data_IF_889842652214
#
_entry.id   IF_889842652214
#
_cell.length_a   1.000
_cell.length_b   1.000
_cell.length_c   1.000
_cell.angle_alpha   90.00
_cell.angle_beta   90.00
_cell.angle_gamma   90.00
#
_symmetry.space_group_name_H-M   'P 1'
#
loop_
_entity.id
_entity.type
_entity.pdbx_description
1 polymer ?
#
# COMPACT_ATOMS: atom_id res chain seq x y z
N UNK A 1 -1.82 -1.85 14.03
CA UNK A 1 -1.74 -1.39 13.22
C UNK A 1 -0.59 -0.04 13.15
N UNK A 2 -0.69 0.21 14.45
CA UNK A 2 0.63 1.84 14.75
C UNK A 2 1.93 1.34 15.03
N UNK A 3 2.67 1.68 14.56
CA UNK A 3 4.16 1.75 14.59
C UNK A 3 5.29 2.22 13.30
N UNK A 4 6.57 1.57 13.33
CA UNK A 4 7.15 1.80 12.32
C UNK A 4 6.92 0.38 11.20
N UNK A 5 7.07 1.01 9.95
CA UNK A 5 6.72 0.02 9.14
C UNK A 5 7.77 -0.10 7.73
N UNK A 6 8.14 -0.76 6.73
CA UNK A 6 8.77 -0.60 5.43
C UNK A 6 8.01 -0.88 4.46
N UNK A 7 7.70 -0.43 3.18
CA UNK A 7 7.04 -1.40 2.17
C UNK A 7 7.81 -2.60 1.58
N UNK A 8 7.57 -3.76 1.71
CA UNK A 8 8.13 -4.80 1.67
C UNK A 8 7.98 -5.30 0.11
N UNK A 9 6.09 -5.55 -0.45
CA UNK A 9 6.02 -5.50 -2.01
C UNK A 9 4.82 -4.81 -2.10
N UNK A 10 4.54 -4.49 -3.25
CA UNK A 10 3.51 -3.94 -3.92
C UNK A 10 3.27 -5.06 -5.12
N UNK A 11 1.66 -4.55 -5.73
CA UNK A 11 1.01 -5.61 -6.79
C UNK A 11 -0.38 -4.33 -7.20
N UNK A 12 -0.29 -4.24 -8.57
CA UNK A 12 -1.36 -3.03 -8.92
C UNK A 12 -1.60 -4.22 -10.19
N UNK A 13 -2.69 -4.01 -10.72
CA UNK A 13 -3.92 -4.14 -12.02
C UNK A 13 -3.25 -3.88 -12.94
N UNK A 14 -2.77 -2.16 -12.91
CA UNK A 14 -2.03 -0.89 -13.54
C UNK A 14 -0.68 -0.82 -13.09
N UNK A 15 0.11 -1.66 -13.65
CA UNK A 15 1.43 -2.14 -13.26
C UNK A 15 2.34 -0.78 -13.47
N UNK A 16 1.87 0.52 -14.68
CA UNK A 16 2.78 1.42 -14.72
C UNK A 16 2.65 2.43 -13.17
N UNK A 17 1.73 2.77 -12.63
CA UNK A 17 1.63 2.85 -11.29
C UNK A 17 2.30 3.19 -9.83
N UNK A 18 2.59 1.97 -10.49
CA UNK A 18 3.64 1.14 -8.96
C UNK A 18 5.39 0.76 -9.62
N UNK A 19 5.51 0.78 -10.85
CA UNK A 19 6.79 1.05 -11.25
C UNK A 19 7.76 2.00 -11.25
N UNK A 20 9.14 1.95 -10.83
CA UNK A 20 9.54 3.09 -10.84
C UNK A 20 9.60 4.50 -11.44
N UNK A 21 9.23 5.23 -10.02
CA UNK A 21 8.87 6.62 -10.84
C UNK A 21 7.29 6.87 -10.84
N UNK A 22 6.27 5.89 -10.97
CA UNK A 22 5.15 5.22 -10.81
C UNK A 22 4.59 6.06 -9.46
N UNK A 23 3.66 7.01 -9.54
CA UNK A 23 2.86 7.82 -8.43
C UNK A 23 2.45 6.93 -7.40
N UNK A 24 2.20 5.88 -7.27
CA UNK A 24 1.45 4.96 -6.37
C UNK A 24 2.51 3.68 -5.90
N UNK A 25 4.12 3.91 -6.27
CA UNK A 25 5.02 3.29 -5.56
C UNK A 25 5.30 3.52 -4.54
N UNK A 26 4.83 3.37 -3.36
CA UNK A 26 5.09 3.87 -1.86
C UNK A 26 6.05 3.06 -1.14
N UNK A 27 6.70 4.11 -0.30
CA UNK A 27 7.73 3.37 0.36
C UNK A 27 7.22 4.06 1.94
N UNK A 28 6.26 3.24 2.57
CA UNK A 28 6.31 3.38 4.06
C UNK A 28 7.20 3.45 5.36
N UNK A 29 6.80 4.02 6.08
CA UNK A 29 7.79 4.82 7.15
C UNK A 29 7.33 4.53 8.35
N UNK A 30 5.97 5.24 8.76
CA UNK A 30 5.39 5.32 9.92
C UNK A 30 3.70 5.11 9.62
N UNK A 31 3.10 4.28 10.80
CA UNK A 31 1.89 4.41 10.98
C UNK A 31 1.05 4.51 11.87
N UNK A 32 0.53 6.39 12.36
CA UNK A 32 0.14 6.26 13.69
C UNK A 32 -1.74 6.31 13.34
N UNK A 33 -2.32 5.85 14.63
CA UNK A 33 -3.55 5.98 14.72
C UNK A 33 -3.65 6.93 15.78
N UNK A 34 -5.23 7.69 15.64
CA UNK A 34 -5.74 8.48 17.08
C UNK A 34 -7.31 8.18 16.27
N UNK A 35 -7.57 8.42 17.38
CA UNK A 35 -9.23 8.12 17.93
C UNK A 35 -9.88 7.02 17.71
N UNK A 36 -9.39 5.54 18.27
CA UNK A 36 -9.28 4.23 18.12
C UNK A 36 -8.96 3.82 16.47
N UNK A 37 -8.32 4.32 15.93
CA UNK A 37 -7.97 4.46 14.68
C UNK A 37 -8.86 4.84 13.76
N UNK A 38 -10.06 5.75 14.11
CA UNK A 38 -10.73 6.38 13.25
C UNK A 38 -9.96 7.12 12.45
N UNK A 39 -8.83 7.54 12.60
CA UNK A 39 -7.76 8.01 12.01
C UNK A 39 -6.69 8.18 11.86
N UNK A 40 -6.10 7.01 10.44
CA UNK A 40 -5.13 6.70 10.54
C UNK A 40 -3.96 7.62 9.47
N UNK A 41 -3.03 8.08 9.97
CA UNK A 41 -2.10 8.69 9.35
C UNK A 41 -0.90 8.04 9.01
N UNK A 42 -0.77 7.82 7.87
CA UNK A 42 0.63 7.05 6.91
C UNK A 42 1.68 8.10 6.36
N UNK A 43 3.06 7.74 6.51
CA UNK A 43 3.65 8.30 6.66
C UNK A 43 4.81 7.51 5.74
N UNK A 44 5.31 8.20 4.43
CA UNK A 44 6.20 7.19 3.52
C UNK A 44 6.94 8.15 2.50
N UNK A 45 7.83 7.90 1.67
CA UNK A 45 8.12 8.23 0.76
C UNK A 45 7.74 7.86 -0.66
N UNK A 46 7.71 9.03 -1.62
CA UNK A 46 7.86 8.75 -2.95
C UNK A 46 8.77 9.35 -3.98
N UNK A 47 8.86 8.89 -5.05
CA UNK A 47 9.57 9.18 -6.09
C UNK A 47 9.16 10.35 -7.06
N UNK A 48 9.09 11.49 -6.55
CA UNK A 48 9.02 12.86 -7.13
C UNK A 48 10.02 13.58 -8.01
N UNK A 49 9.96 12.99 -9.73
CA UNK A 49 11.36 14.06 -9.99
C UNK A 49 12.56 13.48 -10.00
N UNK A 50 12.71 12.08 -10.05
CA UNK A 50 13.64 11.28 -9.28
C UNK A 50 14.36 11.71 -7.87
N UNK A 51 13.49 12.13 -7.29
CA UNK A 51 14.37 12.79 -5.40
C UNK A 51 12.88 11.87 -4.52
N UNK A 52 13.69 11.44 -3.98
CA UNK A 52 12.60 11.03 -2.14
C UNK A 52 12.19 11.95 -1.93
N UNK A 53 10.68 12.51 -2.03
CA UNK A 53 9.50 12.92 -1.50
C UNK A 53 9.08 12.70 -0.15
N UNK A 54 9.03 12.69 0.93
CA UNK A 54 8.55 12.87 2.25
C UNK A 54 6.97 12.87 2.07
N UNK A 55 5.98 12.44 2.13
CA UNK A 55 4.66 12.38 2.43
C UNK A 55 3.64 11.71 3.26
N UNK A 56 2.38 12.60 3.76
CA UNK A 56 2.06 12.29 4.95
C UNK A 56 0.39 12.04 4.22
N UNK A 57 -0.30 11.36 4.70
CA UNK A 57 -1.73 11.17 4.49
C UNK A 57 -2.74 11.17 5.21
N UNK A 58 -3.78 11.22 5.56
CA UNK A 58 -4.42 10.92 6.95
C UNK A 58 -5.50 10.32 6.16
N UNK A 59 -5.74 8.62 6.66
CA UNK A 59 -7.17 8.14 5.97
C UNK A 59 -8.02 7.62 6.88
N UNK A 60 -9.56 8.38 6.82
CA UNK A 60 -10.49 8.61 7.19
C UNK A 60 -11.41 7.77 7.75
N UNK A 61 -11.29 6.90 8.23
CA UNK A 61 -12.13 5.35 8.74
C UNK A 61 -13.98 5.81 8.44
N UNK A 62 -14.59 5.12 7.14
CA UNK A 62 -15.86 5.54 7.37
C UNK A 62 -16.81 4.32 7.50
N UNK A 63 -18.22 4.57 7.63
CA UNK A 63 -19.35 3.09 8.52
C UNK A 63 -18.79 2.04 8.07
N UNK A 64 -18.63 2.07 6.01
CA UNK A 64 -18.46 0.78 5.75
C UNK A 64 -16.98 0.25 6.24
N UNK A 65 -16.49 0.48 7.23
CA UNK A 65 -14.64 -0.08 7.61
C UNK A 65 -13.38 0.34 6.55
N UNK A 66 -14.09 1.27 5.50
CA UNK A 66 -13.27 1.66 4.80
C UNK A 66 -12.44 3.07 5.09
N UNK A 67 -10.74 3.24 5.27
CA UNK A 67 -10.17 4.45 4.88
C UNK A 67 -10.78 4.85 3.43
N UNK A 68 -10.69 6.62 4.00
CA UNK A 68 -10.60 7.68 2.81
C UNK A 68 -9.52 8.28 2.78
N UNK A 69 -8.64 8.77 1.65
CA UNK A 69 -7.94 9.27 1.20
C UNK A 69 -7.43 10.08 0.06
N UNK A 70 -6.86 11.74 0.17
CA UNK A 70 -6.18 12.17 -0.92
C UNK A 70 -5.14 12.10 -1.03
N UNK A 71 -4.23 11.03 -2.18
CA UNK A 71 -3.30 10.91 -2.69
C UNK A 71 -3.34 10.48 -4.50
N UNK A 72 -2.41 11.77 -5.43
CA UNK A 72 -2.63 11.27 -6.45
C UNK A 72 -4.09 10.45 -7.29
N UNK A 73 -5.07 11.27 -6.53
CA UNK A 73 -6.50 10.92 -6.92
C UNK A 73 -7.35 10.35 -5.47
N UNK A 74 -8.78 9.86 -5.75
CA UNK A 74 -9.10 9.59 -4.34
C UNK A 74 -8.84 8.05 -4.01
N UNK A 75 -8.60 7.44 -3.11
CA UNK A 75 -8.21 6.09 -2.29
C UNK A 75 -9.57 5.45 -1.58
N UNK A 76 -9.21 4.53 -1.52
CA UNK A 76 -10.68 3.94 0.01
C UNK A 76 -9.30 2.59 -0.40
N UNK A 77 -9.47 2.47 0.33
CA UNK A 77 -7.84 1.27 0.94
C UNK A 77 -8.51 0.73 2.89
N UNK A 78 -8.07 -0.45 3.06
CA UNK A 78 -8.07 -0.81 4.52
C UNK A 78 -6.99 -2.40 4.89
N UNK A 79 -6.72 -2.23 5.87
CA UNK A 79 -5.33 -3.75 5.81
C UNK A 79 -7.04 -4.99 6.16
N UNK A 80 -6.34 -5.60 4.87
CA UNK A 80 -6.72 -7.17 5.34
C UNK A 80 -6.73 -8.23 6.03
N UNK A 81 -4.75 -8.08 6.13
CA UNK A 81 -4.41 -8.72 7.19
C UNK A 81 -3.34 -8.18 8.10
N UNK A 82 -3.33 -8.45 9.40
CA UNK A 82 -2.30 -7.62 9.82
C UNK A 82 -1.83 -8.72 11.28
N UNK A 83 -0.38 -8.88 11.56
CA UNK A 83 -0.10 -10.10 12.64
C UNK A 83 1.18 -8.79 13.08
N UNK A 84 2.23 -9.20 13.69
CA UNK A 84 3.43 -8.47 14.46
C UNK A 84 4.12 -8.28 13.39
N UNK A 85 4.30 -9.09 12.40
CA UNK A 85 5.41 -8.65 11.42
C UNK A 85 5.17 -8.31 10.39
N UNK A 86 3.79 -8.63 9.61
CA UNK A 86 3.16 -7.70 8.39
C UNK A 86 1.79 -7.19 8.45
N UNK A 87 1.71 -6.24 7.58
CA UNK A 87 0.50 -5.66 7.21
C UNK A 87 -0.42 -5.71 5.79
N UNK A 88 -1.02 -6.49 5.49
CA UNK A 88 -1.30 -6.00 3.96
C UNK A 88 -2.40 -5.46 4.18
N UNK A 89 -2.47 -4.00 3.09
CA UNK A 89 -3.75 -3.58 2.12
C UNK A 89 -3.92 -3.64 1.26
N UNK A 90 -5.49 -3.61 1.29
CA UNK A 90 -5.69 -3.60 -0.18
C UNK A 90 -6.56 -2.09 -0.13
N UNK A 91 -6.53 -1.38 -1.24
CA UNK A 91 -6.90 -0.11 -1.86
C UNK A 91 -6.96 -0.47 -3.34
N UNK A 92 -8.11 0.53 -3.59
CA UNK A 92 -8.62 0.94 -4.68
C UNK A 92 -8.09 2.65 -5.15
N UNK A 93 -7.05 3.04 -6.11
CA UNK A 93 -7.52 4.67 -6.63
C UNK A 93 -7.65 5.00 -7.54
N UNK A 94 -8.93 5.79 -7.64
CA UNK A 94 -9.33 6.62 -8.78
C UNK A 94 -8.58 8.08 -8.96
N UNK A 95 -7.56 8.23 -10.21
CA UNK A 95 -6.77 9.08 -10.26
C UNK A 95 -7.85 10.07 -10.93
N UNK A 96 -6.99 11.25 -11.07
CA UNK A 96 -7.63 12.46 -11.71
C UNK A 96 -8.16 12.36 -13.16
N UNK A 97 -7.90 11.71 -13.66
CA UNK A 97 -8.40 10.56 -15.28
C UNK A 97 -9.67 10.16 -14.89
N UNK A 98 -9.88 9.46 -14.29
CA UNK A 98 -10.94 8.70 -14.45
C UNK A 98 -10.28 6.95 -13.88
N UNK A 99 -9.31 6.79 -14.00
CA UNK A 99 -8.59 5.76 -14.29
C UNK A 99 -8.47 5.06 -12.93
N UNK A 100 -9.14 3.82 -12.89
CA UNK A 100 -9.21 2.83 -11.20
C UNK A 100 -8.23 1.85 -11.74
N UNK A 101 -7.16 1.79 -10.49
CA UNK A 101 -6.26 1.53 -9.99
C UNK A 101 -6.47 0.51 -8.73
N UNK A 102 -6.24 -1.30 -8.84
CA UNK A 102 -6.80 -1.87 -7.75
C UNK A 102 -4.98 -2.44 -7.40
N UNK A 103 -4.75 -2.46 -6.11
CA UNK A 103 -3.46 -2.14 -5.23
C UNK A 103 -3.27 -2.87 -4.25
N UNK A 104 -2.56 -3.57 -4.23
CA UNK A 104 -1.89 -4.42 -2.24
C UNK A 104 -0.86 -3.82 -2.38
N UNK A 105 -0.89 -3.60 -1.09
CA UNK A 105 0.78 -3.39 -0.61
C UNK A 105 0.84 -3.87 0.55
N UNK A 106 2.23 -4.52 0.81
CA UNK A 106 2.57 -5.44 2.08
C UNK A 106 3.54 -4.65 3.10
N UNK A 107 3.28 -4.00 4.03
CA UNK A 107 4.46 -3.58 5.09
C UNK A 107 5.11 -4.31 5.77
N UNK A 108 6.29 -4.17 5.85
CA UNK A 108 6.40 -5.46 6.98
C UNK A 108 7.82 -4.94 7.63
N UNK A 109 8.42 -5.47 9.06
CA UNK A 109 9.50 -4.96 9.28
C UNK A 109 10.67 -4.89 8.68
N UNK A 110 11.06 -5.02 7.60
CA UNK A 110 12.43 -4.57 6.98
C UNK A 110 12.84 -5.30 6.44
N UNK A 111 12.57 -7.23 6.67
CA UNK A 111 12.58 -8.17 6.30
C UNK A 111 12.13 -8.52 4.81
N UNK A 112 12.49 -9.18 3.96
CA UNK A 112 11.51 -9.59 2.53
C UNK A 112 10.85 -10.87 2.89
N UNK A 113 9.40 -11.00 2.05
CA UNK A 113 8.91 -11.81 2.39
C UNK A 113 9.39 -13.96 2.67
N UNK A 114 8.74 -14.01 3.42
CA UNK A 114 8.88 -15.61 3.49
C UNK A 114 8.24 -16.07 2.26
N UNK A 115 8.69 -17.28 1.82
CA UNK A 115 8.05 -18.02 0.42
C UNK A 115 6.47 -18.23 0.75
N UNK A 116 6.12 -18.50 1.99
CA UNK A 116 4.61 -18.96 2.57
C UNK A 116 3.77 -17.43 2.34
N UNK A 117 4.62 -16.04 2.66
CA UNK A 117 3.55 -15.09 2.97
C UNK A 117 3.52 -14.06 0.95
N UNK A 118 4.86 -14.94 0.71
CA UNK A 118 4.35 -14.69 -0.79
C UNK A 118 3.37 -15.53 -1.17
N UNK A 119 3.56 -16.71 -1.19
CA UNK A 119 2.80 -17.12 -1.86
C UNK A 119 1.39 -16.93 -1.40
N UNK A 120 0.83 -16.35 -0.35
CA UNK A 120 -0.71 -15.94 -0.15
C UNK A 120 -0.77 -14.23 -0.81
N UNK A 121 0.25 -14.05 -1.16
CA UNK A 121 0.14 -12.62 -1.41
C UNK A 121 -0.30 -12.82 -3.12
N UNK A 122 0.66 -13.88 -3.86
CA UNK A 122 -0.08 -14.12 -5.09
C UNK A 122 -1.46 -14.64 -5.05
N UNK A 123 -1.69 -15.34 -4.39
CA UNK A 123 -2.77 -16.12 -4.08
C UNK A 123 -3.95 -14.69 -4.05
N UNK A 124 -4.05 -13.92 -3.32
CA UNK A 124 -4.33 -12.70 -2.78
C UNK A 124 -4.96 -11.63 -4.23
N UNK A 125 -3.33 -11.91 -5.07
CA UNK A 125 -3.72 -11.03 -5.80
C UNK A 125 -4.31 -11.34 -7.06
N UNK A 126 -4.23 -12.77 -7.38
CA UNK A 126 -5.09 -13.34 -8.01
C UNK A 126 -6.11 -13.84 -7.93
N UNK A 127 -7.28 -13.65 -6.84
CA UNK A 127 -8.43 -13.64 -6.29
C UNK A 127 -9.01 -12.05 -7.07
N UNK A 128 -7.93 -11.12 -6.54
CA UNK A 128 -8.35 -9.44 -6.98
C UNK A 128 -8.41 -9.20 -8.69
N UNK A 129 -7.85 -10.01 -9.22
CA UNK A 129 -7.88 -9.87 -10.59
C UNK A 129 -6.38 -8.80 -10.97
N UNK A 130 -5.49 -9.10 -9.69
CA UNK A 130 -4.52 -8.35 -10.09
C UNK A 130 -3.24 -9.65 -10.52
N UNK A 131 -2.60 -8.83 -12.18
CA UNK A 131 -1.65 -10.49 -12.11
C UNK A 131 -0.31 -10.69 -11.13
N UNK A 132 -0.19 -11.59 -11.20
CA UNK A 132 1.11 -11.93 -10.10
C UNK A 132 2.27 -11.51 -10.93
N UNK A 133 2.42 -11.14 -12.02
CA UNK A 133 3.74 -10.86 -12.52
C UNK A 133 3.86 -9.25 -12.02
N UNK A 134 2.55 -8.44 -11.62
CA UNK A 134 2.78 -7.34 -11.75
C UNK A 134 3.56 -6.85 -10.48
N UNK A 135 3.79 -7.92 -9.02
CA UNK A 135 4.53 -8.29 -8.16
C UNK A 135 5.60 -7.19 -7.85
N UNK A 136 5.80 -6.39 -7.47
CA UNK A 136 7.13 -5.78 -6.94
C UNK A 136 7.65 -6.04 -5.66
N UNK A 137 8.59 -6.93 -5.55
CA UNK A 137 8.99 -6.96 -4.22
C UNK A 137 10.33 -5.60 -4.29
N UNK A 138 10.40 -4.81 -2.89
CA UNK A 138 11.21 -3.55 -2.66
C UNK A 138 11.99 -4.54 -1.72
N UNK A 139 12.00 -5.10 -1.50
CA UNK A 139 13.29 -5.67 -0.51
C UNK A 139 13.97 -6.88 -0.92
N UNK A 140 13.62 -7.52 -2.30
CA UNK A 140 14.42 -8.52 -2.11
C UNK A 140 15.74 -7.32 -3.50
N UNK A 141 16.79 -8.05 -3.09
CA UNK A 141 18.17 -8.71 -2.95
C UNK A 141 18.22 -8.96 -4.52
#
# INVERSE_FOLDING_TARGET
LEGKWVTTAIAADNVDKIERGGPLRLYIRNITCTEACSKMEVTFYVNENNQCSQTKITGYRQEDGNYRAQFEGDNVFKPVAATEDIIVFASENVDRAGRTTNLVLVAGKGQPLTPEQHEKLEAYAKEHNIPPENIRDLLAT
#
